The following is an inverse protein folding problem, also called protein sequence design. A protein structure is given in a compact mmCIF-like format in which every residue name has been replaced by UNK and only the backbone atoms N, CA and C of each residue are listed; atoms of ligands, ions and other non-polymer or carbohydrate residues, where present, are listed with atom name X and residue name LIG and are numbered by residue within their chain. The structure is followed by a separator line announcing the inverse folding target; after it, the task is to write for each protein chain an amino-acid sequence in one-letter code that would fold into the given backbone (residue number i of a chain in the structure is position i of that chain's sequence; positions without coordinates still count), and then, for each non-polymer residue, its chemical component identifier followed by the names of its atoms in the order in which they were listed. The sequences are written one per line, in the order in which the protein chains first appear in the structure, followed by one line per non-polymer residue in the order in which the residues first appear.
data_IF_945680658164
#
_entry.id   IF_945680658164
#
_cell.length_a   1.000
_cell.length_b   1.000
_cell.length_c   1.000
_cell.angle_alpha   90.00
_cell.angle_beta   90.00
_cell.angle_gamma   90.00
#
_symmetry.space_group_name_H-M   'P 1'
#
loop_
_entity.id
_entity.type
_entity.pdbx_description
1 polymer ?
#
# COMPACT_ATOMS: atom_id res chain seq x y z
N UNK A 1 -1.23 6.21 2.62
CA UNK A 1 -2.77 5.91 3.18
C UNK A 1 -2.09 4.36 3.01
N UNK A 2 -2.38 3.91 4.36
CA UNK A 2 -2.38 2.30 4.88
C UNK A 2 -3.68 1.87 4.75
N UNK A 3 -4.21 1.04 4.05
CA UNK A 3 -5.86 -0.11 4.25
C UNK A 3 -4.93 -1.32 4.67
N UNK A 4 -5.66 -2.60 4.91
CA UNK A 4 -5.34 -3.55 4.86
C UNK A 4 -6.86 -4.05 4.79
N UNK A 5 -7.33 -5.45 4.37
CA UNK A 5 -8.36 -5.98 4.84
C UNK A 5 -8.52 -7.16 5.98
N UNK A 6 -9.00 -6.62 6.77
CA UNK A 6 -9.48 -7.19 8.07
C UNK A 6 -9.46 -8.64 8.37
N UNK A 7 -9.36 -9.27 9.47
CA UNK A 7 -9.36 -11.02 8.98
C UNK A 7 -8.47 -11.59 8.50
N UNK A 8 -7.78 -10.78 7.53
CA UNK A 8 -6.95 -11.81 6.48
C UNK A 8 -5.76 -11.79 6.88
N UNK A 9 -4.92 -12.69 6.77
CA UNK A 9 -3.18 -12.51 6.73
C UNK A 9 -2.26 -11.62 6.01
N UNK A 10 -1.81 -10.57 6.50
CA UNK A 10 -1.15 -9.54 6.04
C UNK A 10 0.24 -10.13 6.77
N UNK A 11 1.23 -9.59 5.34
CA UNK A 11 2.46 -9.58 5.92
C UNK A 11 3.78 -8.48 4.63
N UNK A 12 3.91 -8.00 6.43
CA UNK A 12 4.55 -6.52 6.08
C UNK A 12 6.33 -6.84 6.25
N UNK A 13 6.82 -6.17 4.91
CA UNK A 13 7.96 -5.81 4.91
C UNK A 13 8.86 -4.66 6.40
N UNK A 14 9.59 -4.98 7.08
CA UNK A 14 10.36 -4.00 7.90
C UNK A 14 11.37 -3.69 7.24
N UNK A 15 12.16 -2.08 7.22
CA UNK A 15 13.25 -1.69 7.31
C UNK A 15 13.37 -1.21 8.09
N UNK A 16 14.81 -1.23 8.82
CA UNK A 16 14.93 -0.81 9.91
C UNK A 16 16.55 -0.10 9.72
N UNK A 17 16.75 1.28 9.91
CA UNK A 17 17.60 2.06 10.03
C UNK A 17 18.65 1.81 11.02
N UNK A 18 19.78 1.66 10.36
CA UNK A 18 20.91 1.09 11.40
C UNK A 18 20.67 0.00 12.16
N UNK A 19 20.41 -1.24 11.42
CA UNK A 19 20.07 -2.62 11.76
C UNK A 19 21.61 -3.42 12.49
N UNK A 20 22.18 -2.89 11.80
CA UNK A 20 24.06 -3.15 12.54
C UNK A 20 23.99 -2.74 14.35
N UNK A 21 22.86 -2.03 14.73
CA UNK A 21 23.12 -1.08 15.81
C UNK A 21 22.29 -2.01 16.54
N UNK A 22 20.77 -2.67 16.18
CA UNK A 22 19.64 -3.63 16.90
C UNK A 22 20.18 -5.25 17.03
N UNK A 23 19.60 -5.90 18.06
CA UNK A 23 19.80 -6.98 18.21
C UNK A 23 18.35 -7.81 17.70
N UNK A 24 18.93 -8.37 15.99
CA UNK A 24 17.54 -8.38 14.97
C UNK A 24 16.27 -9.92 16.09
N UNK A 25 17.03 -10.61 16.67
CA UNK A 25 16.47 -11.74 17.70
C UNK A 25 15.42 -11.20 19.28
N UNK A 26 15.53 -10.00 19.40
CA UNK A 26 14.67 -9.50 20.02
C UNK A 26 13.52 -8.79 19.25
N UNK A 27 13.52 -8.44 18.17
CA UNK A 27 12.51 -7.49 17.49
C UNK A 27 11.13 -8.52 17.81
N UNK A 28 10.20 -7.55 18.12
CA UNK A 28 8.51 -7.69 18.14
C UNK A 28 8.18 -6.78 17.43
N UNK A 29 7.15 -7.09 17.12
CA UNK A 29 5.86 -6.26 16.35
C UNK A 29 4.53 -6.32 17.42
N UNK A 30 3.94 -5.09 17.79
CA UNK A 30 2.88 -5.71 18.57
C UNK A 30 1.94 -4.93 17.17
N UNK A 31 0.56 -5.42 17.34
CA UNK A 31 -0.24 -4.50 16.59
C UNK A 31 -1.29 -4.07 17.54
N UNK A 32 -1.81 -2.97 17.43
CA UNK A 32 -2.34 -1.95 18.84
C UNK A 32 -3.59 -1.30 18.19
N UNK A 33 -4.48 -1.41 18.86
CA UNK A 33 -5.23 0.06 18.48
C UNK A 33 -5.56 1.28 18.77
N UNK A 34 -6.44 1.90 17.96
CA UNK A 34 -6.12 3.05 18.41
C UNK A 34 -6.05 3.66 20.02
N UNK A 35 -6.21 3.34 20.80
CA UNK A 35 -6.20 3.49 22.25
C UNK A 35 -4.83 2.62 22.88
N UNK A 36 -3.78 2.38 22.10
CA UNK A 36 -2.80 1.51 22.24
C UNK A 36 -3.16 0.34 23.02
N UNK A 37 -4.37 -0.37 23.08
CA UNK A 37 -4.61 -1.45 23.48
C UNK A 37 -3.46 -2.66 22.87
N UNK A 38 -3.04 -3.62 23.35
CA UNK A 38 -2.46 -4.67 22.25
C UNK A 38 -3.43 -5.90 21.82
N UNK A 39 -3.88 -6.13 20.26
CA UNK A 39 -4.57 -6.71 19.71
C UNK A 39 -3.75 -7.63 19.25
N UNK A 40 -2.41 -7.55 18.91
CA UNK A 40 -1.73 -8.67 18.49
C UNK A 40 -0.12 -8.45 18.95
N UNK A 41 0.45 -9.94 18.97
CA UNK A 41 2.18 -9.25 18.68
C UNK A 41 2.75 -10.59 17.80
N UNK A 42 3.05 -10.01 16.92
CA UNK A 42 3.62 -11.65 15.86
C UNK A 42 5.20 -10.79 15.87
N UNK A 43 6.26 -12.57 15.87
CA UNK A 43 7.35 -12.56 15.90
C UNK A 43 7.87 -11.74 14.72
N UNK A 44 8.90 -11.40 14.63
CA UNK A 44 9.93 -10.94 13.45
C UNK A 44 10.97 -11.66 13.11
N UNK A 45 10.86 -11.68 11.58
CA UNK A 45 12.04 -12.73 10.72
C UNK A 45 13.07 -11.55 10.21
N UNK A 46 13.75 -11.90 10.06
CA UNK A 46 15.12 -11.59 9.22
C UNK A 46 14.94 -12.09 7.77
N UNK A 47 14.94 -11.31 6.78
CA UNK A 47 14.74 -11.46 5.12
C UNK A 47 15.97 -10.83 4.18
N UNK A 48 16.61 -12.01 3.50
CA UNK A 48 17.58 -11.60 2.89
C UNK A 48 18.74 -11.46 3.44
N UNK A 49 20.37 -10.91 2.55
CA UNK A 49 21.18 -11.32 3.24
C UNK A 49 21.68 -10.25 3.75
N UNK A 50 21.21 -8.98 3.57
CA UNK A 50 21.99 -7.44 4.34
C UNK A 50 21.60 -7.29 5.95
N UNK A 51 20.43 -7.96 6.55
CA UNK A 51 20.39 -8.08 8.02
C UNK A 51 19.65 -6.52 8.37
N UNK A 52 19.34 -6.08 7.40
CA UNK A 52 18.59 -4.91 7.56
C UNK A 52 16.95 -4.81 6.88
N UNK A 53 16.50 -6.26 6.57
CA UNK A 53 15.49 -6.53 6.13
C UNK A 53 14.65 -7.33 7.20
N UNK A 54 13.25 -6.85 7.53
CA UNK A 54 12.76 -7.94 8.50
C UNK A 54 11.30 -8.25 7.92
N UNK A 55 10.51 -9.28 8.64
CA UNK A 55 9.06 -9.25 7.89
C UNK A 55 8.46 -9.80 8.79
N UNK A 56 6.89 -9.89 9.22
CA UNK A 56 6.49 -10.21 10.36
C UNK A 56 5.16 -10.25 9.31
N UNK A 57 4.17 -11.55 9.76
CA UNK A 57 2.52 -11.53 9.39
C UNK A 57 2.08 -12.26 10.44
N UNK A 58 0.64 -11.39 10.13
CA UNK A 58 -0.18 -11.36 11.44
C UNK A 58 -1.60 -11.40 10.68
N UNK A 59 -2.69 -11.92 11.63
CA UNK A 59 -3.96 -11.74 10.90
C UNK A 59 -4.10 -10.22 11.35
N UNK A 60 -5.16 -9.76 10.02
CA UNK A 60 -5.06 -8.26 10.51
C UNK A 60 -6.54 -8.02 11.51
N UNK A 61 -6.41 -6.95 12.49
CA UNK A 61 -7.20 -6.65 13.20
C UNK A 61 -8.67 -6.14 12.23
N UNK A 62 -10.06 -6.76 12.49
CA UNK A 62 -11.29 -5.71 12.18
C UNK A 62 -11.42 -4.09 12.29
N UNK A 63 -10.76 -4.14 13.50
CA UNK A 63 -10.80 -2.58 13.96
C UNK A 63 -9.63 -2.00 13.74
N UNK A 64 -9.29 -0.29 13.24
CA UNK A 64 -8.51 0.19 12.80
C UNK A 64 -7.33 -0.20 13.72
N UNK A 65 -5.71 -0.04 13.06
CA UNK A 65 -5.36 -0.44 14.26
C UNK A 65 -3.71 0.40 13.79
N UNK A 66 -2.82 0.44 14.45
CA UNK A 66 -1.15 0.18 14.12
C UNK A 66 -0.37 -0.46 14.56
N UNK A 67 0.92 -0.24 13.83
CA UNK A 67 2.08 -0.94 14.11
C UNK A 67 2.92 -0.38 15.07
N UNK A 68 3.99 -1.56 16.22
CA UNK A 68 4.91 -0.61 16.55
C UNK A 68 6.17 -1.82 16.56
N UNK A 69 6.68 -1.63 16.64
CA UNK A 69 8.10 -2.46 16.49
C UNK A 69 8.51 -2.08 17.76
N UNK A 70 9.15 -3.34 18.57
CA UNK A 70 9.93 -3.09 19.46
C UNK A 70 11.46 -4.23 19.47
N UNK A 71 12.20 -3.20 20.25
CA UNK A 71 13.10 -4.68 20.62
C UNK A 71 14.48 -4.00 21.57
N UNK A 72 15.85 -4.77 21.34
CA UNK A 72 16.85 -4.37 22.34
C UNK A 72 17.61 -3.69 20.96
N UNK A 73 18.42 -2.84 21.57
CA UNK A 73 20.15 -2.53 21.18
C UNK A 73 20.92 -3.58 21.22
N UNK A 74 22.20 -3.82 20.80
CA UNK A 74 23.15 -4.45 21.07
C UNK A 74 23.75 -4.18 21.96
N UNK A 75 23.83 -2.91 22.61
CA UNK A 75 23.94 -2.68 24.54
C UNK A 75 23.05 -2.49 25.00
N UNK A 76 21.84 -3.63 24.99
CA UNK A 76 21.02 -4.14 25.37
C UNK A 76 20.01 -2.58 26.27
N UNK A 77 19.63 -1.41 25.35
CA UNK A 77 18.66 -0.32 25.15
C UNK A 77 17.60 -0.81 25.21
N UNK A 78 16.42 -0.64 25.68
CA UNK A 78 15.29 -0.63 24.71
C UNK A 78 15.13 0.19 23.99
N UNK A 79 14.07 -0.42 22.74
CA UNK A 79 13.56 1.09 21.78
C UNK A 79 12.44 0.62 21.34
N UNK A 80 11.57 1.48 20.73
CA UNK A 80 10.74 1.15 20.21
C UNK A 80 10.19 2.38 19.10
N UNK A 81 9.25 1.87 17.95
CA UNK A 81 8.71 2.12 16.88
C UNK A 81 7.62 2.11 16.52
N UNK A 82 6.61 3.35 16.65
CA UNK A 82 5.23 3.47 15.77
C UNK A 82 5.18 3.49 14.75
N UNK A 83 4.19 3.00 13.80
CA UNK A 83 4.15 3.36 12.56
C UNK A 83 3.46 4.78 12.68
N UNK A 84 3.61 5.78 11.36
CA UNK A 84 3.21 6.80 11.70
C UNK A 84 1.51 6.91 11.30
N UNK A 85 1.12 5.36 10.85
CA UNK A 85 -0.44 5.74 10.03
C UNK A 85 -1.10 4.94 10.92
N UNK A 86 -2.40 5.14 10.85
CA UNK A 86 -3.81 4.37 11.63
C UNK A 86 -3.50 3.68 10.03
N UNK A 87 -3.50 2.16 10.43
CA UNK A 87 -4.48 1.18 9.54
C UNK A 87 -6.21 1.26 9.86
N UNK A 88 -6.87 1.43 8.83
CA UNK A 88 -8.11 1.16 8.75
C UNK A 88 -8.74 -0.01 8.65
N UNK A 89 -9.10 -1.11 8.81
CA UNK A 89 -9.54 -2.52 7.88
C UNK A 89 -10.79 -2.13 6.87
N UNK A 90 -10.69 -2.51 5.90
CA UNK A 90 -11.64 -1.74 4.41
C UNK A 90 -11.88 -3.45 3.96
N UNK A 91 -12.97 -3.20 3.15
CA UNK A 91 -13.85 -4.40 2.86
C UNK A 91 -13.04 -4.71 1.38
N UNK A 92 -12.18 -3.08 1.10
CA UNK A 92 -11.43 -3.70 0.04
C UNK A 92 -9.74 -2.80 -0.23
N UNK A 93 -8.67 -3.30 -0.95
CA UNK A 93 -7.70 -2.96 -1.00
C UNK A 93 -7.27 -2.75 -2.35
N UNK A 94 -6.98 -1.22 -2.54
CA UNK A 94 -6.26 -0.74 -3.65
C UNK A 94 -4.93 -0.55 -3.30
N UNK A 95 -3.89 -1.00 -4.41
CA UNK A 95 -2.30 -0.40 -4.79
C UNK A 95 -2.22 -1.07 -6.21
N UNK A 96 -0.64 -0.54 -6.51
CA UNK A 96 -0.18 -0.56 -7.75
C UNK A 96 0.39 -2.38 -7.99
N UNK A 97 0.39 -2.88 -9.06
CA UNK A 97 0.68 -3.74 -9.06
C UNK A 97 1.79 -4.03 -10.02
N UNK A 98 1.64 -3.12 -10.91
CA UNK A 98 3.32 -2.74 -12.20
C UNK A 98 3.26 -1.55 -12.43
N UNK A 99 4.13 -0.97 -12.47
CA UNK A 99 4.07 0.43 -13.26
C UNK A 99 5.43 0.36 -14.65
N UNK A 100 5.03 0.46 -15.90
CA UNK A 100 6.37 0.74 -16.71
C UNK A 100 7.07 2.01 -16.88
N UNK A 101 8.51 1.40 -16.74
CA UNK A 101 9.76 2.37 -16.64
C UNK A 101 9.35 3.09 -15.37
N UNK A 102 9.09 2.59 -14.08
CA UNK A 102 9.22 2.64 -12.76
C UNK A 102 8.53 4.60 -12.58
N UNK A 103 6.88 4.68 -13.20
CA UNK A 103 6.32 5.36 -13.00
C UNK A 103 6.56 7.08 -13.76
N UNK A 104 7.56 6.60 -14.46
CA UNK A 104 7.36 7.54 -15.97
C UNK A 104 6.85 7.48 -16.87
N UNK A 105 6.63 8.80 -17.68
CA UNK A 105 5.56 8.91 -18.62
C UNK A 105 6.61 9.52 -19.90
N UNK A 106 6.63 9.53 -20.88
CA UNK A 106 8.00 9.93 -21.83
C UNK A 106 6.89 10.90 -22.38
N UNK A 107 7.29 12.54 -22.60
CA UNK A 107 7.07 13.27 -23.60
C UNK A 107 6.01 12.65 -24.90
N UNK A 108 4.95 12.95 -25.35
CA UNK A 108 4.80 12.68 -26.44
C UNK A 108 3.76 11.11 -26.44
N UNK A 109 4.35 10.36 -25.80
CA UNK A 109 4.04 9.23 -25.42
C UNK A 109 2.76 8.92 -24.36
N UNK A 110 2.76 8.02 -23.97
CA UNK A 110 1.73 6.90 -22.96
C UNK A 110 2.57 6.22 -21.77
N UNK A 111 2.39 6.16 -20.68
CA UNK A 111 2.72 5.60 -19.66
C UNK A 111 1.78 4.14 -19.06
N UNK A 112 2.25 2.91 -18.49
CA UNK A 112 1.07 2.07 -18.14
C UNK A 112 1.56 2.07 -16.88
N UNK A 113 0.38 1.69 -15.78
CA UNK A 113 0.16 1.39 -14.88
C UNK A 113 -1.15 0.33 -14.26
N UNK A 114 -0.54 -0.41 -13.81
CA UNK A 114 -1.61 -1.54 -14.09
C UNK A 114 -1.45 -1.72 -12.15
N UNK A 115 -2.76 -1.83 -11.62
CA UNK A 115 -3.48 -1.72 -10.56
C UNK A 115 -4.35 -3.09 -10.48
N UNK A 116 -4.51 -3.42 -8.56
CA UNK A 116 -5.23 -4.47 -8.30
C UNK A 116 -6.08 -3.87 -7.34
N UNK A 117 -7.11 -4.16 -7.50
CA UNK A 117 -8.12 -4.29 -6.20
C UNK A 117 -8.10 -6.03 -5.31
N UNK A 118 -8.09 -6.34 -4.25
CA UNK A 118 -8.33 -7.10 -3.19
C UNK A 118 -9.54 -6.86 -2.57
N UNK A 119 -10.94 -7.87 -2.57
CA UNK A 119 -12.13 -7.48 -2.28
C UNK A 119 -12.04 -8.50 -0.66
N UNK A 120 -12.58 -8.50 0.05
CA UNK A 120 -13.20 -8.97 1.59
C UNK A 120 -14.12 -8.99 1.62
N UNK A 121 -15.15 -8.22 1.16
CA UNK A 121 -16.44 -8.60 1.40
C UNK A 121 -16.74 -9.03 0.11
N UNK A 122 -18.58 -9.45 0.42
CA UNK A 122 -18.98 -10.15 -0.86
C UNK A 122 -18.73 -9.63 -2.16
N UNK A 123 -19.00 -10.62 -2.74
CA UNK A 123 -18.63 -10.49 -4.33
C UNK A 123 -19.42 -9.16 -5.40
N UNK A 124 -18.85 -8.48 -5.91
CA UNK A 124 -19.39 -6.85 -6.55
C UNK A 124 -18.26 -6.84 -7.28
N UNK A 125 -18.74 -5.47 -8.08
CA UNK A 125 -18.02 -4.67 -8.88
C UNK A 125 -17.82 -3.41 -8.49
N UNK A 126 -16.86 -3.15 -8.75
CA UNK A 126 -15.62 -2.11 -8.55
C UNK A 126 -15.86 -1.23 -10.05
N UNK A 127 -16.12 0.69 -9.69
CA UNK A 127 -15.77 1.14 -10.50
C UNK A 127 -14.08 1.68 -9.95
N UNK A 128 -13.53 1.80 -11.09
CA UNK A 128 -12.18 2.47 -11.34
C UNK A 128 -12.13 3.70 -11.71
N UNK A 129 -11.56 5.01 -11.37
CA UNK A 129 -11.28 5.94 -11.23
C UNK A 129 -10.09 6.80 -11.12
N UNK A 130 -9.57 7.82 -11.98
CA UNK A 130 -8.29 8.98 -11.66
C UNK A 130 -9.02 10.24 -11.89
N UNK A 131 -8.49 10.68 -10.38
CA UNK A 131 -8.66 11.90 -10.03
C UNK A 131 -7.91 13.01 -11.77
N UNK A 132 -8.26 13.82 -11.94
CA UNK A 132 -7.66 14.74 -12.85
C UNK A 132 -6.58 15.26 -12.39
N UNK A 133 -5.66 15.15 -13.41
CA UNK A 133 -4.54 15.90 -12.97
C UNK A 133 -4.31 16.97 -13.45
N UNK A 134 -2.86 18.08 -12.99
CA UNK A 134 -2.97 19.22 -13.60
C UNK A 134 -1.96 19.11 -14.85
N UNK A 135 -1.17 17.63 -14.66
CA UNK A 135 0.36 17.32 -15.32
C UNK A 135 -0.16 15.94 -16.20
N UNK A 136 -0.96 15.06 -15.92
CA UNK A 136 -1.50 13.85 -16.60
C UNK A 136 -2.82 14.20 -16.97
N UNK A 137 -3.40 13.48 -18.43
CA UNK A 137 -4.26 13.04 -18.58
C UNK A 137 -4.40 10.92 -18.21
N UNK A 138 -5.70 10.66 -18.11
CA UNK A 138 -5.34 9.25 -17.90
C UNK A 138 -6.71 8.36 -18.56
N UNK A 139 -6.46 7.11 -19.09
CA UNK A 139 -6.96 6.71 -19.78
C UNK A 139 -7.93 5.00 -19.32
N UNK A 140 -8.41 4.67 -18.03
CA UNK A 140 -8.59 3.66 -17.16
C UNK A 140 -9.23 2.53 -18.15
N UNK A 141 -8.85 1.51 -18.93
CA UNK A 141 -9.27 0.50 -18.99
C UNK A 141 -9.95 -0.42 -18.21
N UNK A 142 -10.78 -1.22 -18.68
CA UNK A 142 -11.77 -1.99 -17.98
C UNK A 142 -12.19 -0.91 -16.70
N UNK A 143 -12.84 -0.08 -16.65
CA UNK A 143 -13.29 0.94 -15.26
C UNK A 143 -14.55 0.41 -15.01
N UNK A 144 -15.08 -1.03 -15.36
CA UNK A 144 -15.51 -2.03 -14.16
C UNK A 144 -14.98 -3.23 -13.81
N UNK A 145 -14.87 -3.68 -12.97
CA UNK A 145 -14.51 -5.30 -12.82
C UNK A 145 -15.06 -6.10 -11.67
N UNK A 146 -15.98 -6.83 -12.26
CA UNK A 146 -15.94 -7.61 -10.85
C UNK A 146 -15.32 -8.81 -10.45
N UNK A 147 -15.25 -8.49 -8.71
CA UNK A 147 -13.92 -8.64 -8.18
C UNK A 147 -14.31 -9.96 -6.86
N UNK A 148 -14.57 -11.02 -6.92
CA UNK A 148 -15.32 -12.24 -6.22
C UNK A 148 -14.37 -12.29 -4.77
N UNK A 149 -14.85 -12.48 -3.61
CA UNK A 149 -14.38 -12.35 -2.39
C UNK A 149 -13.48 -13.23 -2.36
N UNK A 150 -12.66 -12.44 -1.67
CA UNK A 150 -11.27 -13.40 -0.87
C UNK A 150 -10.42 -13.19 -2.90
N UNK A 151 -10.68 -12.07 -3.54
CA UNK A 151 -10.20 -12.62 -4.59
C UNK A 151 -9.57 -11.23 -5.33
N UNK A 152 -8.59 -10.93 -6.27
CA UNK A 152 -8.02 -10.07 -6.44
C UNK A 152 -8.76 -9.20 -8.35
N UNK A 153 -8.91 -8.66 -8.25
CA UNK A 153 -9.64 -7.85 -9.59
C UNK A 153 -8.10 -6.83 -10.40
N UNK A 154 -8.19 -6.68 -11.59
CA UNK A 154 -6.88 -5.76 -11.88
C UNK A 154 -7.15 -4.58 -12.99
N UNK A 155 -6.89 -3.70 -12.93
CA UNK A 155 -7.15 -3.05 -13.78
C UNK A 155 -6.00 -1.80 -14.35
N UNK A 156 -5.78 -0.97 -15.63
CA UNK A 156 -4.92 -0.45 -15.99
C UNK A 156 -5.57 0.84 -16.13
N UNK A 157 -4.21 1.50 -15.95
CA UNK A 157 -4.33 2.96 -16.90
C UNK A 157 -3.17 3.32 -17.47
N UNK A 158 -3.59 4.10 -18.70
CA UNK A 158 -2.42 4.76 -19.61
C UNK A 158 -3.07 6.10 -19.30
N UNK A 159 -1.75 6.34 -18.95
CA UNK A 159 -1.24 8.29 -18.73
C UNK A 159 -0.26 8.58 -19.87
N UNK A 160 -0.79 9.79 -20.57
CA UNK A 160 -0.14 10.50 -21.21
C UNK A 160 0.19 11.99 -20.31
N UNK A 161 1.65 12.79 -20.80
CA UNK A 161 1.36 14.11 -20.65
C UNK A 161 0.76 15.22 -20.86
N UNK A 162 0.20 15.90 -20.11
CA UNK A 162 -0.77 17.07 -21.12
C UNK A 162 0.53 17.90 -22.39
N UNK A 163 0.05 18.43 -22.98
CA UNK A 163 0.37 19.39 -23.97
C UNK A 163 1.28 20.44 -23.43
N UNK A 164 2.32 21.16 -23.91
CA UNK A 164 3.10 21.82 -22.80
C UNK A 164 4.07 21.41 -21.61
N UNK A 165 4.00 20.45 -21.24
CA UNK A 165 5.09 19.92 -19.89
C UNK A 165 6.00 19.46 -20.53
N UNK A 166 7.18 19.53 -19.28
CA UNK A 166 8.39 19.95 -20.15
C UNK A 166 8.57 18.26 -18.62
N UNK A 167 9.62 17.85 -19.67
CA UNK A 167 10.79 16.73 -18.94
C UNK A 167 11.22 17.06 -17.22
N UNK A 168 11.05 16.31 -16.27
CA UNK A 168 11.14 16.64 -15.14
C UNK A 168 9.91 16.77 -14.16
N UNK A 169 8.75 17.02 -15.06
CA UNK A 169 7.77 17.83 -14.39
C UNK A 169 6.58 16.17 -13.71
N UNK A 170 6.83 16.57 -12.23
CA UNK A 170 5.80 15.53 -11.43
C UNK A 170 4.54 15.98 -11.28
N UNK A 171 3.72 15.01 -10.51
CA UNK A 171 2.36 15.15 -10.00
C UNK A 171 1.49 13.84 -9.38
N UNK A 172 0.77 14.04 -8.50
CA UNK A 172 0.57 12.84 -7.51
C UNK A 172 -1.14 12.81 -8.59
N UNK A 173 -0.47 11.39 -8.80
CA UNK A 173 -3.00 11.07 -9.13
C UNK A 173 -3.12 10.27 -7.99
N UNK A 174 -4.49 10.73 -8.07
CA UNK A 174 -5.08 9.90 -6.96
C UNK A 174 -5.83 8.60 -7.62
N UNK A 175 -5.86 7.53 -7.93
CA UNK A 175 -6.80 6.20 -8.45
C UNK A 175 -7.43 6.14 -6.92
N UNK A 176 -8.72 5.75 -7.97
CA UNK A 176 -10.10 5.19 -6.98
C UNK A 176 -10.62 4.11 -7.58
N UNK A 177 -11.19 3.22 -6.72
CA UNK A 177 -12.15 2.05 -6.53
C UNK A 177 -12.99 2.49 -5.44
N UNK A 178 -14.33 2.61 -6.73
CA UNK A 178 -15.68 2.16 -5.92
C UNK A 178 -16.49 1.05 -6.01
N UNK A 179 -16.67 0.27 -4.72
CA UNK A 179 -18.05 -1.05 -4.66
C UNK A 179 -19.22 -0.21 -5.54
N UNK A 180 -19.62 -1.46 -6.29
CA UNK A 180 -20.98 -0.50 -6.64
C UNK A 180 -21.85 -0.87 -5.92
N UNK A 181 -22.06 -1.58 -5.01
CA UNK A 181 -22.81 -2.27 -4.46
C UNK A 181 -22.86 -1.79 -3.04
N UNK A 182 -21.70 -2.61 -2.85
CA UNK A 182 -21.22 -1.42 -0.89
C UNK A 182 -21.29 -0.02 -0.69
N UNK A 183 -21.01 0.56 -1.95
CA UNK A 183 -20.35 2.09 -2.35
C UNK A 183 -19.13 2.45 -1.39
N UNK A 184 -18.56 1.65 -1.12
CA UNK A 184 -16.71 1.57 -0.68
C UNK A 184 -16.04 1.99 -1.30
N UNK A 185 -15.01 3.36 -1.15
CA UNK A 185 -14.01 3.81 -1.76
C UNK A 185 -12.84 3.79 -1.27
N UNK A 186 -12.25 2.96 -1.95
CA UNK A 186 -10.47 2.72 -1.77
C UNK A 186 -9.55 3.61 -2.82
N UNK A 187 -8.34 4.01 -2.35
CA UNK A 187 -7.87 5.02 -3.27
C UNK A 187 -6.19 4.64 -3.06
N UNK A 188 -5.57 5.05 -3.80
CA UNK A 188 -4.01 4.60 -4.08
C UNK A 188 -3.81 6.06 -4.49
N UNK A 189 -2.34 6.44 -4.00
CA UNK A 189 -1.50 7.93 -5.05
C UNK A 189 -0.54 6.93 -5.67
N UNK A 190 -0.29 7.46 -6.36
CA UNK A 190 0.95 7.55 -7.31
C UNK A 190 1.42 8.72 -7.88
N UNK A 191 2.89 8.67 -7.88
CA UNK A 191 3.60 9.96 -8.19
C UNK A 191 4.35 9.67 -9.44
N UNK A 192 3.89 10.24 -10.51
CA UNK A 192 4.33 10.68 -11.78
C UNK A 192 5.07 11.63 -11.83
N UNK A 193 5.98 11.60 -12.86
CA UNK A 193 7.09 12.17 -13.57
C UNK A 193 7.63 12.09 -15.17
N UNK A 194 6.82 13.10 -15.56
CA UNK A 194 7.54 13.74 -17.53
C UNK A 194 8.93 13.09 -17.85
N UNK A 195 9.52 12.68 -18.52
CA UNK A 195 10.71 12.46 -19.11
C UNK A 195 10.10 12.78 -20.78
#
# INVERSE_FOLDING_TARGET
MSGASGGHSAHVILIVRAANKIRGTSLKLEILSRDNKILNVSSVHSVGKSGAHFSASFSTPTVPFKLKLQGKTKKNFNFERDSPNIVHPGHALLRVLFARREFTVPIGGKGLVIFFVYNTATTEFFKFQVKTSTVFDSSVSRPRVRVYQNRTGFFYTWFTAKSGVISGTGDDVVVSATGMTSKVTVSSIVSLMVY
#
